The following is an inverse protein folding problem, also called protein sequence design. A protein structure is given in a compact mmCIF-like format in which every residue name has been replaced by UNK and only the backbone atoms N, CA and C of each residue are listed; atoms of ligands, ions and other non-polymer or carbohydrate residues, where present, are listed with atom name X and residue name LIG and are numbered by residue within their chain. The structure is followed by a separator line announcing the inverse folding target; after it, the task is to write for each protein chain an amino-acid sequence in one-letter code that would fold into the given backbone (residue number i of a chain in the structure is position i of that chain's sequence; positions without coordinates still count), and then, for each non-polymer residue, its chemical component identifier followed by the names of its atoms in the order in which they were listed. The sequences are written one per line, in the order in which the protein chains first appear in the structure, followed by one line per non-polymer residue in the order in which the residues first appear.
data_IF_338357076734
#
_entry.id   IF_338357076734
#
_cell.length_a   1.000
_cell.length_b   1.000
_cell.length_c   1.000
_cell.angle_alpha   90.00
_cell.angle_beta   90.00
_cell.angle_gamma   90.00
#
_symmetry.space_group_name_H-M   'P 1'
#
loop_
_entity.id
_entity.type
_entity.pdbx_description
1 polymer ?
#
# COMPACT_ATOMS: atom_id res chain seq x y z
N UNK A 1 19.92 -21.52 51.54
CA UNK A 1 19.78 -20.64 50.09
C UNK A 1 21.02 -20.48 49.85
N UNK A 2 22.00 -20.72 49.04
CA UNK A 2 23.43 -20.38 48.92
C UNK A 2 22.81 -19.11 47.88
N UNK A 3 23.61 -18.23 47.80
CA UNK A 3 23.75 -17.30 47.00
C UNK A 3 24.70 -17.75 45.84
N UNK A 4 24.59 -18.11 44.96
CA UNK A 4 25.43 -17.81 43.82
C UNK A 4 26.45 -17.37 43.72
N UNK A 5 28.12 -17.16 43.77
CA UNK A 5 29.08 -16.20 43.43
C UNK A 5 28.97 -15.87 42.24
N UNK A 6 29.56 -14.45 41.83
CA UNK A 6 29.14 -14.12 40.87
C UNK A 6 30.15 -14.64 39.43
N UNK A 7 31.29 -15.80 39.95
CA UNK A 7 32.13 -16.45 39.00
C UNK A 7 30.89 -17.78 38.70
N UNK A 8 30.11 -18.10 39.79
CA UNK A 8 29.54 -19.50 39.63
C UNK A 8 28.43 -18.69 38.46
N UNK A 9 27.76 -17.63 38.22
CA UNK A 9 26.88 -17.05 37.63
C UNK A 9 27.77 -17.12 36.18
N UNK A 10 28.63 -16.34 35.97
CA UNK A 10 29.62 -16.32 34.60
C UNK A 10 29.81 -17.72 34.41
N UNK A 11 30.45 -18.61 34.92
CA UNK A 11 30.39 -20.10 34.24
C UNK A 11 29.43 -21.06 33.84
N UNK A 12 27.81 -20.75 34.11
CA UNK A 12 26.71 -21.39 34.15
C UNK A 12 26.06 -20.44 33.18
N UNK A 13 26.62 -19.04 32.90
CA UNK A 13 26.15 -18.47 31.42
C UNK A 13 27.52 -18.67 30.55
N UNK A 14 28.41 -19.13 30.66
CA UNK A 14 29.67 -19.68 29.71
C UNK A 14 28.88 -21.19 29.27
N UNK A 15 28.35 -22.17 30.09
CA UNK A 15 27.52 -23.48 29.77
C UNK A 15 26.81 -23.28 29.07
N UNK A 16 25.48 -22.41 29.23
CA UNK A 16 24.31 -21.76 28.36
C UNK A 16 25.04 -21.52 26.91
N UNK A 17 25.94 -20.59 26.96
CA UNK A 17 26.39 -20.41 25.38
C UNK A 17 27.06 -21.43 24.95
N UNK A 18 27.80 -21.96 25.41
CA UNK A 18 28.49 -23.33 24.69
C UNK A 18 27.75 -24.22 24.40
N UNK A 19 25.87 -24.87 25.25
CA UNK A 19 25.42 -25.74 24.10
C UNK A 19 24.82 -25.22 22.95
N UNK A 20 24.33 -23.59 23.51
CA UNK A 20 23.52 -22.85 22.50
C UNK A 20 24.05 -22.89 20.94
N UNK A 21 25.45 -22.78 21.29
CA UNK A 21 26.36 -22.56 19.96
C UNK A 21 26.66 -23.65 19.76
N UNK A 22 26.50 -24.87 20.44
CA UNK A 22 26.84 -26.12 19.50
C UNK A 22 25.61 -26.59 19.08
N UNK A 23 24.74 -25.99 19.58
CA UNK A 23 22.75 -27.39 19.09
C UNK A 23 23.10 -26.06 17.55
N UNK A 24 23.75 -24.85 17.63
CA UNK A 24 23.34 -24.03 15.59
C UNK A 24 24.49 -24.56 14.71
N UNK A 25 25.66 -25.71 15.56
CA UNK A 25 26.41 -26.35 14.67
C UNK A 25 25.90 -27.60 14.21
N UNK A 26 25.39 -28.49 15.01
CA UNK A 26 24.28 -29.88 15.12
C UNK A 26 22.96 -29.64 14.54
N UNK A 27 22.36 -28.44 14.43
CA UNK A 27 21.17 -28.12 14.61
C UNK A 27 20.01 -29.06 15.45
N UNK A 28 20.87 -29.07 16.51
CA UNK A 28 20.28 -30.18 17.87
C UNK A 28 18.88 -29.26 18.47
N UNK A 29 17.86 -29.87 18.80
CA UNK A 29 16.79 -29.42 19.25
C UNK A 29 17.16 -29.03 20.83
N UNK A 30 17.33 -30.52 21.34
CA UNK A 30 17.93 -30.92 22.88
C UNK A 30 18.46 -30.31 23.35
N UNK A 31 20.13 -30.17 23.07
CA UNK A 31 20.81 -29.51 22.89
C UNK A 31 20.53 -28.19 23.49
N UNK A 32 19.64 -27.13 22.18
CA UNK A 32 19.02 -25.77 22.31
C UNK A 32 18.21 -25.83 23.85
N UNK A 33 17.24 -26.49 23.92
CA UNK A 33 16.16 -26.85 24.33
C UNK A 33 17.34 -26.93 26.40
N UNK A 34 18.38 -27.31 25.92
CA UNK A 34 18.95 -27.04 27.62
C UNK A 34 19.81 -26.55 28.04
N UNK A 35 20.72 -25.50 26.89
CA UNK A 35 20.61 -24.05 27.10
C UNK A 35 20.26 -23.20 27.48
N UNK A 36 18.99 -23.29 26.66
CA UNK A 36 17.83 -22.21 26.87
C UNK A 36 17.17 -22.58 28.56
N UNK A 37 17.10 -23.59 28.76
CA UNK A 37 17.22 -24.40 30.38
C UNK A 37 17.87 -23.31 31.41
N UNK A 38 19.31 -23.92 30.82
CA UNK A 38 20.40 -22.96 31.59
C UNK A 38 20.73 -21.82 32.29
N UNK A 39 20.10 -21.15 30.76
CA UNK A 39 19.93 -19.94 30.54
C UNK A 39 18.85 -19.26 31.38
N UNK A 40 17.52 -19.69 31.77
CA UNK A 40 16.81 -19.29 32.38
C UNK A 40 17.05 -19.16 33.88
N UNK A 41 17.71 -20.57 33.87
CA UNK A 41 18.08 -21.08 35.59
C UNK A 41 18.92 -20.17 35.95
N UNK A 42 20.04 -19.56 35.05
CA UNK A 42 21.41 -18.11 35.53
C UNK A 42 20.57 -17.05 36.05
N UNK A 43 19.93 -16.89 34.71
CA UNK A 43 19.00 -15.60 35.27
C UNK A 43 17.88 -15.26 36.54
N UNK A 44 17.43 -16.73 36.78
CA UNK A 44 16.49 -16.38 38.13
C UNK A 44 17.87 -16.22 39.23
N UNK A 45 18.79 -16.72 39.05
CA UNK A 45 20.07 -16.26 39.74
C UNK A 45 20.62 -15.25 39.75
N UNK A 46 20.85 -14.43 38.73
CA UNK A 46 21.05 -13.13 38.72
C UNK A 46 19.75 -12.42 39.30
N UNK A 47 18.52 -12.49 39.11
CA UNK A 47 17.18 -11.59 40.04
C UNK A 47 17.55 -11.91 41.42
N UNK A 48 18.52 -12.83 42.07
CA UNK A 48 18.77 -13.00 43.49
C UNK A 48 19.40 -12.97 44.40
N UNK A 49 20.96 -12.19 43.17
CA UNK A 49 21.95 -11.85 43.33
C UNK A 49 22.25 -10.61 43.64
N UNK A 50 23.11 -9.58 44.78
CA UNK A 50 23.80 -8.05 44.40
C UNK A 50 24.07 -7.86 43.03
N UNK A 51 23.97 -6.75 42.60
CA UNK A 51 24.39 -6.66 41.27
C UNK A 51 24.25 -7.80 39.96
N UNK A 52 23.15 -8.79 39.88
CA UNK A 52 23.18 -9.99 39.25
C UNK A 52 22.26 -9.10 37.82
N UNK A 53 22.22 -7.78 37.49
CA UNK A 53 21.57 -7.50 37.10
C UNK A 53 22.62 -7.33 35.45
N UNK A 54 23.82 -6.51 36.45
CA UNK A 54 24.67 -6.24 35.11
C UNK A 54 25.14 -7.44 34.59
N UNK A 55 25.90 -8.68 35.55
CA UNK A 55 25.55 -9.95 35.29
C UNK A 55 24.60 -10.61 34.48
N UNK A 56 23.92 -10.33 33.92
CA UNK A 56 22.52 -10.90 33.22
C UNK A 56 23.14 -10.07 32.34
N UNK A 57 22.87 -9.21 32.21
CA UNK A 57 22.75 -7.89 31.05
C UNK A 57 24.31 -8.85 30.16
N UNK A 58 25.27 -8.99 30.74
CA UNK A 58 26.67 -9.33 30.09
C UNK A 58 26.72 -10.56 29.46
N UNK A 59 25.88 -11.60 30.20
CA UNK A 59 25.77 -12.70 29.55
C UNK A 59 24.55 -13.55 28.64
N UNK A 60 23.72 -12.66 28.92
CA UNK A 60 22.62 -12.63 28.12
C UNK A 60 23.05 -12.23 26.64
N UNK A 61 23.88 -10.56 26.74
CA UNK A 61 24.47 -10.26 25.56
C UNK A 61 25.33 -11.25 24.94
N UNK A 62 26.22 -11.61 25.48
CA UNK A 62 27.33 -12.66 24.86
C UNK A 62 26.69 -13.84 24.10
N UNK A 63 25.41 -14.55 24.70
CA UNK A 63 24.43 -15.70 24.26
C UNK A 63 23.74 -14.99 22.89
N UNK A 64 23.14 -14.08 23.34
CA UNK A 64 22.75 -13.04 21.99
C UNK A 64 23.36 -12.87 20.45
N UNK A 65 24.75 -12.45 20.98
CA UNK A 65 26.05 -11.86 19.92
C UNK A 65 26.13 -13.06 19.33
N UNK A 66 25.98 -14.56 19.98
CA UNK A 66 26.92 -15.84 19.47
C UNK A 66 25.51 -16.29 18.26
N UNK A 67 24.18 -15.16 18.43
CA UNK A 67 23.67 -16.24 17.33
C UNK A 67 23.36 -15.95 16.12
N UNK A 68 23.65 -17.15 15.22
CA UNK A 68 24.32 -16.44 13.71
C UNK A 68 22.74 -16.75 13.13
N UNK A 69 22.01 -15.90 12.91
CA UNK A 69 20.95 -16.25 11.64
C UNK A 69 20.83 -16.35 10.71
N UNK A 70 21.93 -15.63 10.11
CA UNK A 70 22.43 -15.61 8.79
C UNK A 70 22.45 -17.44 8.42
N UNK A 71 23.51 -18.05 8.85
CA UNK A 71 24.00 -19.33 9.12
C UNK A 71 22.65 -19.97 8.82
N UNK A 72 21.80 -19.97 10.27
CA UNK A 72 20.59 -20.12 10.15
C UNK A 72 19.41 -20.41 9.23
N UNK A 73 19.06 -19.62 8.40
CA UNK A 73 18.55 -19.09 7.13
C UNK A 73 18.95 -19.97 6.49
N UNK A 74 20.15 -19.57 5.53
CA UNK A 74 20.71 -20.39 5.37
C UNK A 74 20.83 -21.96 5.29
N UNK A 75 20.47 -22.51 6.17
CA UNK A 75 20.50 -23.96 6.57
C UNK A 75 19.52 -24.37 6.14
N UNK A 76 18.65 -23.53 6.77
CA UNK A 76 16.70 -23.93 6.55
C UNK A 76 16.74 -24.12 5.05
N UNK A 77 16.56 -23.35 4.20
CA UNK A 77 16.94 -23.20 2.70
C UNK A 77 17.90 -24.40 1.79
N UNK A 78 18.23 -24.67 2.75
CA UNK A 78 19.12 -26.23 2.25
C UNK A 78 18.63 -27.24 2.49
N UNK A 79 17.23 -27.38 3.23
CA UNK A 79 16.40 -28.68 4.01
C UNK A 79 17.42 -29.46 4.76
N UNK A 80 18.73 -28.38 5.25
CA UNK A 80 19.38 -29.34 6.19
C UNK A 80 19.07 -29.29 7.81
N UNK A 81 17.94 -28.07 7.66
CA UNK A 81 17.79 -27.72 9.53
C UNK A 81 16.36 -28.16 9.76
N UNK A 82 16.27 -28.85 10.80
CA UNK A 82 15.10 -29.57 11.40
C UNK A 82 14.49 -28.12 11.52
N UNK A 83 13.00 -27.94 10.91
CA UNK A 83 12.07 -26.66 10.88
C UNK A 83 11.81 -26.30 12.50
N UNK A 84 11.30 -26.95 13.31
CA UNK A 84 11.28 -27.06 14.81
C UNK A 84 12.38 -26.29 15.56
N UNK A 85 13.99 -26.71 14.78
CA UNK A 85 14.94 -26.10 15.74
C UNK A 85 14.60 -24.66 14.96
N UNK A 86 14.56 -24.46 14.06
CA UNK A 86 14.77 -22.89 13.96
C UNK A 86 12.91 -21.88 14.20
N UNK A 87 12.41 -22.72 14.51
CA UNK A 87 10.88 -21.95 15.01
C UNK A 87 11.26 -22.37 16.26
N UNK A 88 11.82 -22.96 16.99
CA UNK A 88 12.28 -22.80 18.42
C UNK A 88 13.65 -21.59 18.79
N UNK A 89 14.38 -21.20 17.79
CA UNK A 89 15.20 -20.26 18.04
C UNK A 89 14.63 -18.91 17.97
N UNK A 90 13.90 -19.04 17.28
CA UNK A 90 13.38 -17.77 16.42
C UNK A 90 12.00 -17.60 17.94
N UNK A 91 11.80 -18.31 18.29
CA UNK A 91 11.33 -18.35 20.16
C UNK A 91 11.72 -17.69 20.80
N UNK A 92 13.10 -17.97 21.14
CA UNK A 92 13.70 -17.33 22.19
C UNK A 92 14.69 -16.19 21.86
N UNK A 93 15.21 -15.79 20.81
CA UNK A 93 15.80 -15.12 20.25
C UNK A 93 15.27 -14.18 19.23
N UNK A 94 15.36 -12.63 19.70
CA UNK A 94 14.92 -11.88 18.46
C UNK A 94 15.89 -11.51 16.52
N UNK A 95 15.58 -12.12 16.17
CA UNK A 95 16.25 -11.85 14.52
C UNK A 95 16.33 -10.29 14.73
N UNK A 96 17.53 -9.67 13.94
CA UNK A 96 17.32 -8.37 13.52
C UNK A 96 16.68 -7.98 12.07
N UNK A 97 16.43 -6.45 12.05
CA UNK A 97 15.60 -6.22 10.71
C UNK A 97 16.63 -6.75 9.73
N UNK A 98 17.75 -6.49 9.50
CA UNK A 98 19.01 -6.57 8.56
C UNK A 98 18.72 -8.55 8.12
N UNK A 99 18.27 -9.08 8.83
CA UNK A 99 18.10 -10.57 8.40
C UNK A 99 17.18 -10.99 7.79
N UNK A 100 16.28 -9.77 7.93
CA UNK A 100 14.67 -9.97 6.62
C UNK A 100 15.04 -8.89 5.67
N UNK A 101 15.83 -7.80 5.97
CA UNK A 101 15.94 -7.11 4.37
C UNK A 101 17.44 -7.65 3.82
N UNK A 102 18.24 -8.65 3.75
CA UNK A 102 19.52 -8.86 3.14
C UNK A 102 19.06 -9.46 1.54
N UNK A 103 19.20 -9.42 1.00
CA UNK A 103 19.22 -9.90 -0.16
C UNK A 103 18.97 -11.94 -0.36
N UNK A 104 17.79 -12.05 -1.41
CA UNK A 104 17.48 -13.92 -1.51
C UNK A 104 16.68 -14.00 -0.15
N UNK A 105 15.35 -14.55 -0.16
CA UNK A 105 14.41 -14.20 0.92
C UNK A 105 13.76 -15.55 0.24
N UNK A 106 12.82 -16.65 1.07
CA UNK A 106 11.53 -17.28 0.86
C UNK A 106 10.54 -16.77 1.52
N UNK A 107 9.52 -16.91 1.14
CA UNK A 107 8.21 -16.29 1.58
C UNK A 107 7.94 -16.85 3.01
N UNK A 108 8.02 -18.09 3.01
CA UNK A 108 7.93 -18.83 4.32
C UNK A 108 8.78 -18.54 5.55
N UNK A 109 10.21 -17.75 4.94
CA UNK A 109 11.28 -17.32 5.86
C UNK A 109 10.78 -16.22 6.74
N UNK A 110 11.13 -15.11 5.75
CA UNK A 110 10.12 -13.99 5.79
C UNK A 110 8.97 -13.64 6.80
N UNK A 111 7.92 -14.50 6.66
CA UNK A 111 6.72 -14.29 7.46
C UNK A 111 7.50 -14.90 8.99
N UNK A 112 8.34 -15.78 9.45
CA UNK A 112 8.62 -16.85 10.67
C UNK A 112 9.43 -14.95 11.23
N UNK A 113 10.73 -14.70 10.43
CA UNK A 113 11.36 -14.11 10.88
C UNK A 113 10.37 -12.48 11.45
N UNK A 114 9.53 -12.19 10.13
CA UNK A 114 8.96 -10.83 10.79
C UNK A 114 8.04 -11.07 12.16
N UNK A 115 7.35 -12.52 12.38
CA UNK A 115 6.36 -12.67 13.28
C UNK A 115 7.51 -12.68 14.76
N UNK A 116 8.72 -13.33 14.44
CA UNK A 116 9.48 -13.21 15.45
C UNK A 116 9.92 -11.94 16.35
N UNK A 117 10.18 -11.04 14.91
CA UNK A 117 10.54 -9.93 15.15
C UNK A 117 9.34 -8.83 16.06
N UNK A 118 8.34 -8.90 15.66
CA UNK A 118 7.22 -8.29 16.14
C UNK A 118 6.76 -8.83 17.42
N UNK A 119 7.21 -9.88 17.79
CA UNK A 119 6.68 -10.75 18.94
C UNK A 119 7.76 -10.21 19.94
N UNK A 120 9.27 -10.79 19.88
CA UNK A 120 9.67 -9.78 20.43
C UNK A 120 10.08 -7.83 20.62
N UNK A 121 9.22 -7.99 20.05
CA UNK A 121 9.15 -5.75 19.95
C UNK A 121 8.29 -5.71 20.85
N UNK A 122 7.25 -6.47 20.81
CA UNK A 122 5.87 -6.58 22.11
C UNK A 122 5.67 -6.90 23.39
N UNK A 123 6.59 -7.69 23.31
CA UNK A 123 6.85 -8.61 24.87
C UNK A 123 7.83 -7.76 25.79
N UNK A 124 7.58 -7.60 27.02
CA UNK A 124 8.24 -7.61 28.03
C UNK A 124 9.32 -8.57 28.10
N UNK A 125 10.25 -8.59 27.60
CA UNK A 125 11.31 -9.99 27.54
C UNK A 125 12.51 -9.43 26.91
N UNK A 126 14.03 -9.09 27.58
CA UNK A 126 14.80 -9.58 27.27
C UNK A 126 15.70 -8.05 26.42
N UNK A 127 15.06 -7.34 25.60
CA UNK A 127 15.36 -6.52 25.07
C UNK A 127 14.58 -5.37 24.96
N UNK A 128 15.09 -4.15 26.14
CA UNK A 128 13.81 -3.50 26.04
C UNK A 128 14.03 -2.21 24.21
N UNK A 129 14.35 -2.84 23.28
CA UNK A 129 14.03 -2.15 21.85
C UNK A 129 12.67 -2.24 21.24
N UNK A 130 12.18 -1.18 21.85
CA UNK A 130 11.28 -1.14 20.76
C UNK A 130 11.61 -1.00 19.12
N UNK A 131 11.15 -1.45 18.65
CA UNK A 131 11.43 -1.12 16.88
C UNK A 131 10.68 0.13 16.45
N UNK A 132 11.91 0.59 16.07
CA UNK A 132 11.79 2.81 15.87
C UNK A 132 11.13 2.71 14.24
N UNK A 133 10.54 3.67 14.32
CA UNK A 133 9.39 3.95 13.09
C UNK A 133 10.55 3.60 11.65
N UNK A 134 11.40 4.37 11.37
CA UNK A 134 12.48 3.62 10.55
C UNK A 134 12.73 2.20 9.84
N UNK A 135 12.83 1.18 11.03
CA UNK A 135 12.51 -0.37 11.05
C UNK A 135 11.38 -0.84 10.35
N UNK A 136 10.18 -0.07 10.95
CA UNK A 136 8.84 -0.66 10.30
C UNK A 136 8.73 -0.43 8.97
N UNK A 137 8.82 0.73 8.62
CA UNK A 137 9.44 1.82 7.22
C UNK A 137 9.90 0.56 6.40
N UNK A 138 11.13 0.44 6.56
CA UNK A 138 12.11 -0.01 6.11
C UNK A 138 11.31 -1.87 5.73
N UNK A 139 10.97 -2.28 6.97
CA UNK A 139 10.33 -3.57 6.67
C UNK A 139 9.01 -3.56 5.49
N UNK A 140 8.56 -3.01 5.66
CA UNK A 140 7.02 -2.66 5.10
C UNK A 140 7.73 -2.67 3.67
N UNK A 141 8.61 -1.47 3.24
CA UNK A 141 9.40 -1.08 1.89
C UNK A 141 9.78 -2.29 0.98
N UNK A 142 10.76 -2.71 1.96
CA UNK A 142 11.20 -4.05 1.25
C UNK A 142 9.95 -5.91 1.13
N UNK A 143 9.77 -5.74 2.20
CA UNK A 143 8.47 -6.99 1.96
C UNK A 143 7.67 -6.71 1.03
N UNK A 144 7.48 -5.57 0.76
CA UNK A 144 6.74 -5.26 -0.41
C UNK A 144 7.44 -5.44 -1.99
N UNK A 145 8.58 -4.80 -1.69
CA UNK A 145 9.30 -5.23 -2.85
C UNK A 145 9.87 -7.03 -3.45
N UNK A 146 10.01 -7.29 -2.31
CA UNK A 146 10.04 -8.74 -2.59
C UNK A 146 8.61 -9.68 -2.71
N UNK A 147 7.79 -9.40 -2.63
CA UNK A 147 6.34 -9.77 -2.88
C UNK A 147 6.19 -11.21 -1.83
N UNK A 148 6.01 -10.67 -0.55
CA UNK A 148 6.07 -11.80 0.22
C UNK A 148 4.68 -11.20 1.44
N UNK A 149 3.57 -11.84 0.64
CA UNK A 149 2.56 -11.01 0.99
C UNK A 149 2.47 -11.94 2.71
N UNK A 150 2.52 -12.86 3.37
CA UNK A 150 1.82 -13.21 4.71
C UNK A 150 3.29 -12.08 5.63
N UNK A 151 4.06 -12.01 5.24
CA UNK A 151 5.40 -11.44 6.18
C UNK A 151 5.25 -9.73 5.93
N UNK A 152 4.87 -9.30 5.18
CA UNK A 152 4.15 -8.10 5.17
C UNK A 152 2.82 -7.90 5.46
N UNK A 153 1.55 -8.46 5.53
CA UNK A 153 0.48 -8.33 5.96
C UNK A 153 0.79 -8.59 7.69
N UNK A 154 1.61 -9.51 8.78
CA UNK A 154 2.19 -9.39 9.44
C UNK A 154 2.61 -7.92 10.35
N UNK A 155 3.45 -7.54 9.25
CA UNK A 155 3.93 -5.96 10.14
C UNK A 155 3.16 -5.18 9.89
N UNK A 156 2.00 -5.04 8.72
CA UNK A 156 1.11 -4.23 8.10
C UNK A 156 -0.06 -3.92 9.58
N UNK A 157 0.05 -5.37 9.93
CA UNK A 157 -1.32 -5.48 11.05
C UNK A 157 -0.97 -4.70 12.32
N UNK A 158 0.65 -5.25 12.83
CA UNK A 158 0.78 -4.57 14.07
C UNK A 158 1.30 -3.09 13.99
N UNK A 159 1.21 -2.48 12.53
CA UNK A 159 1.42 -0.81 12.53
C UNK A 159 0.05 -0.51 12.43
N UNK A 160 -0.48 -0.99 12.23
CA UNK A 160 -2.29 -0.21 12.17
C UNK A 160 -2.71 -0.49 13.84
N UNK A 161 -2.37 -1.52 14.33
CA UNK A 161 -2.78 -1.77 15.81
C UNK A 161 -1.70 -0.47 16.70
N UNK A 162 -0.48 -0.17 16.74
CA UNK A 162 -0.15 0.47 17.13
C UNK A 162 -0.18 2.27 16.84
N UNK A 163 -0.85 2.50 15.54
CA UNK A 163 -0.97 4.01 15.62
C UNK A 163 -2.75 3.55 16.03
N UNK A 164 -3.56 3.03 15.97
CA UNK A 164 -4.82 3.30 17.02
C UNK A 164 -4.55 3.07 18.28
N UNK A 165 -3.44 2.34 18.73
CA UNK A 165 -3.15 2.60 20.98
C UNK A 165 -2.60 3.53 20.58
N UNK A 166 -1.64 4.43 19.94
CA UNK A 166 -1.41 5.98 19.93
C UNK A 166 -2.38 6.68 20.23
N UNK A 167 -3.78 6.77 19.56
CA UNK A 167 -4.51 7.56 18.91
C UNK A 167 -5.47 7.14 20.35
N UNK A 168 -5.91 6.22 20.55
CA UNK A 168 -6.68 5.99 21.71
C UNK A 168 -6.34 5.48 22.94
N UNK A 169 -5.27 5.57 23.35
CA UNK A 169 -4.21 5.10 24.18
C UNK A 169 -4.00 6.22 24.94
N UNK A 170 -4.40 6.31 26.98
CA UNK A 170 -3.92 7.68 27.60
C UNK A 170 -2.91 7.48 28.26
N UNK A 171 -1.18 7.44 27.56
CA UNK A 171 -0.48 8.66 28.34
C UNK A 171 0.63 8.80 27.33
N UNK A 172 1.48 10.19 27.80
CA UNK A 172 2.12 10.72 27.07
C UNK A 172 3.37 10.17 27.35
N UNK A 173 4.38 9.70 26.27
CA UNK A 173 6.24 9.37 26.64
C UNK A 173 5.93 7.83 25.40
N UNK A 174 5.01 7.25 25.00
CA UNK A 174 5.18 6.59 23.52
C UNK A 174 6.19 6.91 22.69
N UNK A 175 6.98 7.01 22.16
CA UNK A 175 7.63 7.47 20.72
C UNK A 175 6.39 7.57 19.66
N UNK A 176 5.97 8.21 18.56
CA UNK A 176 4.97 7.91 18.07
C UNK A 176 5.33 7.29 16.84
N UNK A 177 4.44 6.63 16.57
CA UNK A 177 5.19 5.31 14.82
C UNK A 177 4.37 6.32 14.01
N UNK A 178 5.47 6.45 13.14
CA UNK A 178 4.72 7.39 12.23
C UNK A 178 5.37 6.84 10.63
N UNK A 179 4.48 5.50 10.39
CA UNK A 179 4.75 5.02 9.07
C UNK A 179 3.74 5.44 8.06
N UNK A 180 3.98 5.70 7.02
CA UNK A 180 3.06 6.16 5.94
C UNK A 180 2.63 4.77 5.25
N UNK A 181 1.53 4.31 5.87
CA UNK A 181 0.97 2.47 5.70
C UNK A 181 0.37 2.66 4.09
N UNK A 182 0.10 3.73 4.24
CA UNK A 182 -0.71 3.70 2.63
C UNK A 182 0.03 4.10 1.38
N UNK A 183 1.03 4.69 1.80
CA UNK A 183 2.20 5.04 0.71
C UNK A 183 2.95 3.44 0.63
N UNK A 184 2.94 2.37 1.52
CA UNK A 184 3.84 1.33 1.17
C UNK A 184 2.64 0.40 0.97
N UNK A 185 1.35 -0.01 1.40
CA UNK A 185 0.37 -0.37 0.37
C UNK A 185 0.66 -0.26 -1.12
N UNK A 186 0.24 0.82 -1.72
CA UNK A 186 0.62 1.47 -3.06
C UNK A 186 2.08 1.11 -3.73
N UNK A 187 3.06 0.66 -2.79
CA UNK A 187 4.13 0.35 -3.48
C UNK A 187 4.43 -0.94 -3.38
N UNK A 188 3.32 -1.87 -2.71
CA UNK A 188 3.54 -3.50 -3.02
C UNK A 188 3.65 -3.65 -4.15
N UNK A 189 4.51 -4.95 -4.82
CA UNK A 189 5.10 -5.48 -5.50
C UNK A 189 4.25 -4.90 -7.14
N UNK A 190 4.79 -4.16 -7.39
CA UNK A 190 3.98 -3.52 -9.11
C UNK A 190 4.09 -5.24 -10.06
N UNK A 191 3.64 -5.44 -9.89
CA UNK A 191 3.83 -7.06 -10.79
C UNK A 191 3.02 -5.89 -12.51
N UNK A 192 3.78 -6.08 -13.27
CA UNK A 192 3.31 -6.29 -14.69
C UNK A 192 2.09 -4.83 -14.65
N UNK A 193 2.63 -3.34 -14.58
CA UNK A 193 1.80 -2.59 -15.21
C UNK A 193 0.32 -2.03 -15.17
N UNK A 194 -0.46 -3.29 -14.75
CA UNK A 194 -2.24 -3.02 -15.46
C UNK A 194 -2.90 -3.71 -14.45
N UNK A 195 -2.62 -4.83 -13.46
CA UNK A 195 -3.09 -4.65 -12.40
C UNK A 195 -2.49 -4.63 -11.05
N UNK A 196 -2.40 -3.57 -10.41
CA UNK A 196 -2.28 -3.47 -8.50
C UNK A 196 -3.43 -4.47 -8.02
N UNK A 197 -3.61 -5.40 -7.52
CA UNK A 197 -4.31 -6.44 -7.00
C UNK A 197 -3.38 -6.96 -5.67
N UNK A 198 -3.37 -6.17 -4.88
CA UNK A 198 -3.06 -6.52 -3.53
C UNK A 198 -3.56 -8.32 -2.71
N UNK A 199 -2.30 -8.70 -2.38
CA UNK A 199 -3.06 -10.66 -2.49
C UNK A 199 -3.65 -10.86 -1.30
N UNK A 200 -4.23 -11.46 -0.47
CA UNK A 200 -5.66 -12.17 -0.09
C UNK A 200 -5.18 -11.81 1.45
N UNK A 201 -3.42 -11.93 2.00
CA UNK A 201 -3.60 -11.73 3.28
C UNK A 201 -3.46 -10.08 3.70
N UNK A 202 -2.85 -9.27 2.68
CA UNK A 202 -3.05 -7.69 2.82
C UNK A 202 -4.46 -7.00 3.15
N UNK A 203 -5.10 -7.58 2.00
CA UNK A 203 -6.61 -7.37 2.29
C UNK A 203 -7.66 -7.83 3.36
N UNK A 204 -7.32 -8.87 3.59
CA UNK A 204 -7.53 -9.24 5.26
C UNK A 204 -7.38 -8.40 6.10
N UNK A 205 -6.21 -8.17 5.98
CA UNK A 205 -5.34 -6.89 7.65
C UNK A 205 -6.19 -5.80 6.96
N UNK A 206 -6.32 -5.29 6.01
CA UNK A 206 -7.09 -3.86 5.67
C UNK A 206 -8.70 -4.34 6.56
N UNK A 207 -9.08 -5.09 6.25
CA UNK A 207 -10.82 -5.73 6.20
C UNK A 207 -10.68 -5.43 7.90
N UNK A 208 -9.88 -6.05 8.77
CA UNK A 208 -9.60 -5.89 9.69
C UNK A 208 -9.54 -4.59 10.82
N UNK A 209 -8.65 -3.22 9.78
CA UNK A 209 -8.20 -2.04 10.10
C UNK A 209 -9.12 -0.90 9.33
N UNK A 210 -10.40 -1.16 9.05
CA UNK A 210 -10.45 -0.06 8.77
C UNK A 210 -11.22 1.17 8.79
N UNK A 211 -11.19 1.86 9.82
CA UNK A 211 -10.84 2.67 10.42
C UNK A 211 -9.46 3.32 11.02
N UNK A 212 -8.57 2.53 11.64
CA UNK A 212 -7.31 2.90 11.21
C UNK A 212 -6.63 3.57 9.72
N UNK A 213 -7.17 2.69 8.61
CA UNK A 213 -6.69 3.20 6.95
C UNK A 213 -7.78 4.54 6.89
N UNK A 214 -8.78 4.67 7.27
CA UNK A 214 -8.71 6.11 7.50
C UNK A 214 -8.42 6.99 8.06
N UNK A 215 -8.12 6.71 9.27
CA UNK A 215 -7.45 7.88 9.96
C UNK A 215 -6.19 8.50 9.92
N UNK A 216 -5.30 7.03 9.32
CA UNK A 216 -4.30 7.53 8.46
C UNK A 216 -4.27 8.39 7.28
N UNK A 217 -5.34 8.24 6.20
CA UNK A 217 -5.99 8.65 5.05
C UNK A 217 -5.90 10.78 5.66
N UNK A 218 -7.03 10.89 7.01
CA UNK A 218 -7.15 12.16 7.09
C UNK A 218 -5.99 13.23 7.58
N UNK A 219 -4.97 11.86 8.30
CA UNK A 219 -3.94 12.49 8.48
C UNK A 219 -3.07 13.19 7.30
N UNK A 220 -3.29 12.21 6.39
CA UNK A 220 -2.16 12.75 5.80
C UNK A 220 -3.17 13.42 3.93
N UNK A 221 -4.43 13.70 4.32
CA UNK A 221 -5.06 14.29 3.40
C UNK A 221 -4.62 15.42 2.12
N UNK A 222 -3.48 16.19 2.25
CA UNK A 222 -2.96 17.38 1.96
C UNK A 222 -1.55 16.89 1.09
N UNK A 223 -1.10 15.58 1.39
CA UNK A 223 0.59 14.81 1.44
C UNK A 223 -0.08 14.07 -0.02
N UNK A 224 0.67 14.30 -1.05
CA UNK A 224 0.77 13.37 -2.07
C UNK A 224 1.97 12.59 -1.96
N UNK A 225 2.67 12.58 -1.20
CA UNK A 225 3.66 11.77 -0.51
C UNK A 225 2.96 10.50 0.46
N UNK A 226 2.26 10.99 1.37
CA UNK A 226 1.76 10.22 1.90
C UNK A 226 0.73 9.10 1.65
N UNK A 227 0.60 8.83 0.50
CA UNK A 227 -0.25 8.08 -0.26
C UNK A 227 -1.56 7.66 -0.66
N UNK A 228 -2.26 7.58 -1.45
CA UNK A 228 -3.63 7.84 -1.22
C UNK A 228 -3.99 6.15 -1.85
N UNK A 229 -4.77 5.54 -1.31
CA UNK A 229 -4.79 4.02 -1.92
C UNK A 229 -5.87 4.04 -3.39
N UNK A 230 -4.75 3.43 -4.29
CA UNK A 230 -5.10 3.08 -5.90
C UNK A 230 -7.10 2.50 -5.78
N UNK A 231 -7.41 3.13 -6.80
CA UNK A 231 -8.46 2.25 -7.34
C UNK A 231 -8.43 0.86 -6.95
N UNK A 232 -7.55 0.04 -7.58
CA UNK A 232 -7.70 -1.15 -7.79
C UNK A 232 -7.08 -1.37 -6.61
N UNK A 233 -6.77 -1.14 -5.46
CA UNK A 233 -6.28 -1.32 -4.01
C UNK A 233 -7.67 -1.18 -3.61
N UNK A 234 -8.79 0.08 -3.94
CA UNK A 234 -9.91 -0.09 -3.29
C UNK A 234 -10.98 -0.71 -3.55
N UNK A 235 -11.31 -1.27 -5.03
CA UNK A 235 -12.14 -2.27 -5.86
C UNK A 235 -11.56 -3.91 -5.40
N UNK A 236 -10.51 -4.30 -4.99
CA UNK A 236 -9.82 -5.70 -4.37
C UNK A 236 -10.34 -5.50 -3.13
N UNK A 237 -10.21 -4.72 -2.53
CA UNK A 237 -10.84 -4.54 -0.99
C UNK A 237 -12.29 -4.60 -0.51
N UNK A 238 -13.43 -3.94 -1.61
CA UNK A 238 -14.61 -4.33 -1.64
C UNK A 238 -14.93 -5.72 -2.26
N UNK A 239 -13.81 -5.89 -2.94
CA UNK A 239 -14.66 -7.43 -3.80
C UNK A 239 -13.67 -8.38 -2.74
N UNK A 240 -12.91 -8.43 -1.76
CA UNK A 240 -12.73 -9.50 -1.05
C UNK A 240 -13.34 -9.53 0.32
N UNK A 241 -14.41 -8.72 0.84
CA UNK A 241 -15.41 -7.89 1.43
C UNK A 241 -16.73 -7.73 1.11
N UNK A 242 -17.31 -8.37 0.10
CA UNK A 242 -18.52 -7.78 -0.41
C UNK A 242 -19.90 -7.52 0.86
N UNK A 243 -19.70 -8.14 2.10
CA UNK A 243 -21.06 -7.71 3.13
C UNK A 243 -20.25 -6.72 4.21
N UNK A 244 -19.51 -6.41 4.10
CA UNK A 244 -18.67 -5.56 5.26
C UNK A 244 -19.22 -3.81 5.66
N UNK A 245 -20.25 -3.95 6.10
CA UNK A 245 -20.81 -2.46 5.90
C UNK A 245 -20.11 -1.05 6.32
N UNK A 246 -18.80 -1.78 7.18
CA UNK A 246 -17.27 -0.43 7.13
C UNK A 246 -17.03 -0.68 6.43
N UNK A 247 -16.28 -1.61 6.07
CA UNK A 247 -15.25 -1.83 4.63
C UNK A 247 -16.12 -0.71 3.70
N UNK A 248 -17.43 -1.10 3.36
CA UNK A 248 -17.83 -0.40 2.08
C UNK A 248 -17.59 1.31 2.54
N UNK A 249 -18.37 1.66 3.80
CA UNK A 249 -18.57 2.86 4.19
C UNK A 249 -17.08 3.70 4.02
N UNK A 250 -15.93 3.11 4.29
CA UNK A 250 -14.48 3.88 4.46
C UNK A 250 -14.16 3.92 2.91
N UNK A 251 -14.50 3.13 2.00
CA UNK A 251 -13.99 3.20 0.87
C UNK A 251 -14.50 3.87 0.41
N UNK A 252 -16.03 3.76 0.36
CA UNK A 252 -16.90 5.30 0.01
C UNK A 252 -16.39 6.59 0.26
N UNK A 253 -15.91 6.55 1.79
CA UNK A 253 -15.61 8.04 2.12
C UNK A 253 -13.91 8.30 1.08
N UNK A 254 -13.08 7.39 1.15
CA UNK A 254 -11.69 7.53 0.80
C UNK A 254 -11.55 7.65 -1.01
N UNK A 255 -12.51 7.13 -1.24
CA UNK A 255 -13.03 7.85 -2.98
C UNK A 255 -13.27 9.15 -2.93
N UNK A 256 -14.71 9.56 -1.79
CA UNK A 256 -14.57 10.92 -2.07
C UNK A 256 -13.80 11.62 -1.85
N UNK A 257 -13.00 11.44 -1.11
CA UNK A 257 -11.88 12.43 -0.66
C UNK A 257 -10.67 12.33 -1.26
N UNK A 258 -10.75 11.58 -2.66
CA UNK A 258 -9.43 11.46 -3.19
C UNK A 258 -9.95 11.37 -4.73
N UNK A 259 -11.20 11.79 -5.32
CA UNK A 259 -11.93 11.85 -6.82
C UNK A 259 -10.96 12.54 -7.44
N UNK A 260 -10.38 13.32 -7.35
CA UNK A 260 -9.56 14.34 -8.54
C UNK A 260 -7.90 13.79 -8.11
N UNK A 261 -7.37 13.78 -7.44
CA UNK A 261 -6.32 13.25 -6.92
C UNK A 261 -5.41 11.94 -7.47
N UNK A 262 -6.55 10.80 -7.33
CA UNK A 262 -5.40 9.86 -8.36
C UNK A 262 -5.55 9.71 -9.58
N UNK A 263 -4.37 8.72 -9.68
CA UNK A 263 -3.65 8.70 -10.84
C UNK A 263 -4.95 8.10 -12.31
N UNK A 264 -5.78 7.48 -12.14
CA UNK A 264 -6.54 7.00 -12.90
C UNK A 264 -7.97 8.10 -13.40
N UNK A 265 -7.76 8.22 -14.80
CA UNK A 265 -9.10 9.03 -15.29
C UNK A 265 -10.69 8.09 -15.10
N UNK A 266 -10.54 6.97 -15.05
CA UNK A 266 -11.48 6.36 -14.67
C UNK A 266 -12.26 6.38 -13.36
N UNK A 267 -11.51 7.23 -12.60
CA UNK A 267 -11.69 7.13 -10.92
C UNK A 267 -13.25 7.67 -10.53
N UNK A 268 -13.46 8.75 -11.27
CA UNK A 268 -14.94 9.41 -11.07
C UNK A 268 -16.28 8.35 -11.35
N UNK A 269 -15.80 7.58 -12.58
CA UNK A 269 -16.75 6.54 -12.66
C UNK A 269 -16.84 5.73 -12.16
N UNK A 270 -16.28 5.15 -11.40
CA UNK A 270 -16.06 3.72 -10.73
C UNK A 270 -16.71 4.38 -9.50
N UNK A 271 -16.53 5.42 -8.81
CA UNK A 271 -16.68 5.66 -7.61
C UNK A 271 -18.46 6.35 -7.58
N UNK A 272 -18.90 7.00 -9.49
CA UNK A 272 -20.15 6.70 -9.07
C UNK A 272 -20.94 5.96 -9.27
N UNK A 273 -19.81 4.46 -9.78
CA UNK A 273 -21.07 3.35 -9.82
C UNK A 273 -20.81 2.36 -8.67
N UNK A 274 -20.48 2.76 -7.41
CA UNK A 274 -20.38 2.85 -6.22
C UNK A 274 -21.99 3.34 -5.30
N UNK A 275 -22.12 4.47 -5.69
CA UNK A 275 -23.24 4.77 -5.81
C UNK A 275 -23.03 6.61 -4.57
N UNK A 276 -21.16 7.03 -5.07
CA UNK A 276 -21.16 8.72 -4.66
C UNK A 276 -21.93 9.63 -5.72
N UNK A 277 -22.55 10.40 -5.02
CA UNK A 277 -23.24 11.60 -5.83
C UNK A 277 -21.35 12.31 -6.25
N UNK A 278 -21.48 12.80 -7.55
CA UNK A 278 -20.31 13.21 -7.89
C UNK A 278 -21.12 14.45 -8.92
N UNK A 279 -20.70 15.69 -8.05
CA UNK A 279 -21.14 16.96 -9.03
C UNK A 279 -20.46 17.54 -10.45
N UNK A 280 -21.23 17.32 -11.28
CA UNK A 280 -20.43 17.67 -12.67
C UNK A 280 -19.93 19.18 -12.57
N UNK A 281 -20.86 20.38 -12.07
CA UNK A 281 -20.18 21.85 -11.99
C UNK A 281 -19.01 21.95 -11.24
N UNK A 282 -18.63 20.65 -9.84
CA UNK A 282 -17.13 21.12 -9.40
C UNK A 282 -16.19 20.35 -10.87
N UNK A 283 -16.59 19.54 -11.10
CA UNK A 283 -16.00 18.46 -12.23
C UNK A 283 -15.35 19.18 -13.51
N UNK A 284 -16.49 20.26 -13.81
CA UNK A 284 -16.31 21.21 -14.65
C UNK A 284 -15.39 22.91 -14.05
N UNK A 285 -15.38 22.94 -13.18
CA UNK A 285 -14.61 23.97 -12.05
C UNK A 285 -13.17 23.31 -11.87
N UNK A 286 -12.53 22.31 -12.22
CA UNK A 286 -11.76 21.39 -12.18
C UNK A 286 -10.71 21.44 -13.64
N UNK A 287 -11.64 22.04 -14.72
CA UNK A 287 -11.27 22.26 -16.05
C UNK A 287 -10.96 23.65 -16.35
N UNK A 288 -11.42 24.43 -14.93
CA UNK A 288 -10.84 25.92 -15.12
C UNK A 288 -9.80 26.30 -14.77
N UNK A 289 -9.43 25.47 -13.76
CA UNK A 289 -8.29 25.65 -13.00
C UNK A 289 -7.02 25.31 -13.64
N UNK A 290 -6.57 26.50 -13.81
CA UNK A 290 -4.82 25.30 -14.76
C UNK A 290 -3.65 24.93 -13.99
N UNK A 291 -4.11 24.12 -13.49
CA UNK A 291 -3.24 23.02 -12.76
C UNK A 291 -2.85 22.10 -14.24
N UNK A 292 -1.35 22.20 -14.69
CA UNK A 292 -1.16 20.88 -15.41
C UNK A 292 -1.24 19.90 -14.61
N UNK A 293 -1.84 18.46 -14.76
CA UNK A 293 -1.96 17.13 -14.63
C UNK A 293 -2.81 16.56 -14.72
N UNK A 294 -2.91 15.27 -13.72
CA UNK A 294 -4.14 13.58 -14.52
C UNK A 294 -5.42 14.17 -13.91
N UNK A 295 -5.66 15.15 -12.43
CA UNK A 295 -6.91 15.85 -12.69
C UNK A 295 -7.60 16.31 -13.67
N UNK A 296 -7.27 16.72 -14.56
CA UNK A 296 -7.85 17.60 -15.68
C UNK A 296 -8.29 16.40 -16.71
N UNK A 297 -7.57 15.54 -17.21
CA UNK A 297 -7.93 14.01 -17.68
C UNK A 297 -8.83 13.10 -16.83
N UNK A 298 -9.04 13.28 -15.24
CA UNK A 298 -10.42 12.60 -15.19
C UNK A 298 -11.33 12.96 -15.08
N UNK A 299 -11.41 14.56 -14.50
CA UNK A 299 -12.87 15.18 -14.85
C UNK A 299 -13.69 15.20 -16.13
N UNK A 300 -12.49 15.76 -17.07
CA UNK A 300 -12.76 15.35 -18.60
C UNK A 300 -13.41 13.94 -19.12
N UNK A 301 -12.62 13.09 -18.49
CA UNK A 301 -13.39 11.76 -18.95
C UNK A 301 -14.69 11.37 -17.84
N UNK A 302 -14.67 11.85 -17.01
CA UNK A 302 -15.80 11.70 -16.14
C UNK A 302 -16.81 12.56 -16.50
N UNK A 303 -17.14 13.51 -17.34
CA UNK A 303 -17.52 14.96 -18.02
C UNK A 303 -18.52 14.03 -19.33
N UNK A 304 -17.59 13.58 -20.32
CA UNK A 304 -17.84 12.75 -21.32
C UNK A 304 -18.43 11.44 -20.68
N UNK A 305 -18.24 10.58 -20.33
CA UNK A 305 -18.73 9.03 -20.09
C UNK A 305 -19.91 8.87 -18.75
N UNK A 306 -19.68 9.69 -17.74
CA UNK A 306 -20.94 9.63 -17.05
C UNK A 306 -21.89 9.69 -17.58
N UNK A 307 -23.08 8.61 -17.51
CA UNK A 307 -24.36 8.85 -17.98
C UNK A 307 -25.19 10.34 -16.93
N UNK A 308 -24.70 10.51 -15.83
CA UNK A 308 -25.51 11.19 -15.03
C UNK A 308 -25.19 12.56 -15.29
N UNK A 309 -24.04 12.47 -16.39
CA UNK A 309 -23.94 14.16 -16.97
C UNK A 309 -24.69 14.12 -18.00
N UNK A 310 -26.03 14.96 -17.75
CA UNK A 310 -26.79 15.31 -19.37
C UNK A 310 -25.50 16.07 -20.55
N UNK A 311 -26.01 16.20 -21.40
CA UNK A 311 -25.39 16.72 -22.90
C UNK A 311 -25.62 18.55 -22.52
N UNK A 312 -27.25 18.77 -21.93
CA UNK A 312 -27.11 20.07 -21.53
C UNK A 312 -26.21 20.31 -20.71
N UNK A 313 -26.02 20.13 -19.50
CA UNK A 313 -25.03 20.05 -18.64
C UNK A 313 -23.52 20.40 -18.78
N UNK A 314 -23.14 19.39 -19.98
CA UNK A 314 -21.90 19.80 -20.24
C UNK A 314 -21.71 20.59 -21.02
N UNK A 315 -22.87 20.90 -22.24
CA UNK A 315 -22.59 22.19 -23.03
C UNK A 315 -22.05 23.58 -22.30
N UNK A 316 -23.03 23.47 -20.88
CA UNK A 316 -23.25 24.47 -20.14
C UNK A 316 -21.88 24.88 -19.34
N UNK A 317 -20.98 23.73 -19.12
CA UNK A 317 -20.03 23.55 -18.21
C UNK A 317 -18.55 24.09 -19.52
N UNK A 318 -18.83 23.56 -20.88
CA UNK A 318 -18.04 24.09 -22.39
C UNK A 318 -18.13 25.64 -22.04
N UNK A 319 -19.22 26.23 -22.09
CA UNK A 319 -19.36 27.83 -22.02
C UNK A 319 -18.90 28.17 -21.51
N UNK A 320 -18.62 28.09 -19.80
CA UNK A 320 -18.04 28.44 -18.99
C UNK A 320 -16.76 28.84 -18.56
N UNK A 321 -15.62 28.24 -19.52
CA UNK A 321 -14.78 27.46 -19.77
C UNK A 321 -13.75 28.82 -20.45
N UNK A 322 -13.97 29.81 -19.81
CA UNK A 322 -13.10 30.87 -20.77
C UNK A 322 -12.35 31.41 -21.17
N UNK A 323 -11.08 30.59 -20.57
CA UNK A 323 -9.83 30.50 -21.00
C UNK A 323 -9.21 28.87 -21.73
N UNK A 324 -8.64 29.21 -22.99
CA UNK A 324 -8.09 28.00 -23.50
C UNK A 324 -7.77 26.85 -23.06
N UNK A 325 -8.18 25.99 -23.67
CA UNK A 325 -7.99 24.50 -23.44
C UNK A 325 -6.64 24.09 -23.89
N UNK A 326 -5.69 24.72 -23.54
CA UNK A 326 -4.50 24.27 -23.82
C UNK A 326 -3.70 23.26 -23.10
N UNK A 327 -3.62 21.86 -24.32
CA UNK A 327 -2.15 20.99 -23.90
C UNK A 327 -2.82 20.07 -25.13
N UNK A 328 -1.87 19.57 -25.60
CA UNK A 328 -1.28 18.40 -25.68
C UNK A 328 -1.65 16.94 -24.84
N UNK A 329 -1.79 17.76 -23.24
CA UNK A 329 -2.33 16.43 -22.35
C UNK A 329 -3.08 16.19 -22.39
N UNK A 330 -4.63 17.17 -22.57
CA UNK A 330 -5.80 16.24 -23.38
C UNK A 330 -6.19 15.60 -23.89
N UNK A 331 -5.07 15.35 -24.92
CA UNK A 331 -5.57 14.37 -25.89
C UNK A 331 -4.95 12.95 -25.75
N UNK A 332 -3.91 12.83 -24.50
CA UNK A 332 -3.61 11.65 -23.94
C UNK A 332 -4.64 11.10 -23.22
N UNK A 333 -5.45 12.19 -22.22
CA UNK A 333 -6.55 11.50 -21.31
C UNK A 333 -7.82 10.96 -22.45
N UNK A 334 -8.26 11.50 -23.98
CA UNK A 334 -8.80 11.11 -24.28
C UNK A 334 -8.29 9.77 -25.22
N UNK A 335 -7.19 9.26 -25.31
CA UNK A 335 -6.82 7.71 -26.05
C UNK A 335 -7.25 6.23 -25.17
N UNK A 336 -7.41 6.71 -23.65
CA UNK A 336 -8.02 5.55 -23.21
C UNK A 336 -9.64 5.11 -23.40
N UNK A 337 -10.41 6.55 -23.69
CA UNK A 337 -11.62 7.13 -24.11
C UNK A 337 -11.89 5.62 -25.40
N UNK A 338 -11.21 6.39 -26.37
CA UNK A 338 -11.53 6.36 -27.58
C UNK A 338 -10.81 5.27 -28.23
N UNK A 339 -9.77 4.18 -27.04
CA UNK A 339 -9.55 2.77 -27.71
C UNK A 339 -10.57 1.49 -26.90
N UNK A 340 -11.71 2.02 -26.66
CA UNK A 340 -12.71 1.19 -25.60
C UNK A 340 -13.95 1.99 -25.20
N UNK A 341 -14.95 1.78 -26.19
CA UNK A 341 -16.06 2.13 -26.07
C UNK A 341 -16.61 1.36 -25.30
N UNK A 342 -17.38 1.84 -24.16
CA UNK A 342 -17.90 0.95 -22.96
C UNK A 342 -19.40 -0.29 -24.24
N UNK A 343 -19.32 -1.48 -23.83
CA UNK A 343 -19.93 -2.08 -24.98
C UNK A 343 -21.74 -1.89 -24.43
N UNK A 344 -21.83 -0.87 -24.55
CA UNK A 344 -23.66 -0.55 -24.05
C UNK A 344 -24.33 0.83 -25.03
N UNK A 345 -24.53 0.48 -25.96
CA UNK A 345 -25.32 1.55 -27.32
C UNK A 345 -25.85 2.76 -26.66
N UNK A 346 -26.75 2.38 -25.28
CA UNK A 346 -27.36 3.86 -24.73
C UNK A 346 -26.43 4.62 -24.16
N UNK A 347 -24.80 4.36 -23.62
CA UNK A 347 -23.65 4.82 -23.02
C UNK A 347 -22.95 5.47 -24.44
N UNK A 348 -23.23 4.94 -25.60
CA UNK A 348 -22.42 5.38 -26.62
C UNK A 348 -23.01 6.64 -27.44
N UNK A 349 -24.05 6.54 -27.65
CA UNK A 349 -24.89 7.33 -28.34
C UNK A 349 -24.25 8.94 -27.76
N UNK A 350 -24.67 8.86 -26.05
CA UNK A 350 -24.51 10.22 -24.83
C UNK A 350 -22.97 10.25 -25.14
N UNK A 351 -22.03 9.40 -25.11
CA UNK A 351 -21.08 9.94 -25.40
C UNK A 351 -20.37 10.06 -26.75
N UNK A 352 -20.61 9.45 -27.69
CA UNK A 352 -20.68 11.01 -28.97
C UNK A 352 -21.49 11.80 -29.22
N UNK A 353 -22.66 12.05 -28.27
CA UNK A 353 -22.81 13.49 -28.55
C UNK A 353 -22.16 14.48 -27.77
N UNK A 354 -21.58 14.15 -26.33
CA UNK A 354 -20.99 15.19 -25.50
C UNK A 354 -19.73 15.20 -26.63
N UNK A 355 -18.94 13.98 -27.52
CA UNK A 355 -17.73 14.59 -27.64
C UNK A 355 -17.60 15.05 -29.15
N UNK A 356 -19.09 14.94 -29.55
CA UNK A 356 -19.11 15.76 -30.96
C UNK A 356 -19.44 17.60 -30.14
N UNK A 357 -19.84 17.97 -29.03
CA UNK A 357 -20.01 19.35 -28.25
C UNK A 357 -18.66 19.54 -28.24
N UNK A 358 -17.52 18.54 -27.46
CA UNK A 358 -16.45 19.02 -27.25
C UNK A 358 -15.23 19.39 -28.34
N UNK A 359 -15.88 18.36 -29.28
CA UNK A 359 -14.76 18.60 -30.74
C UNK A 359 -15.58 20.34 -31.81
N UNK A 360 -16.35 20.47 -31.17
CA UNK A 360 -17.15 21.48 -31.71
C UNK A 360 -16.35 22.98 -31.00
N UNK A 361 -16.77 22.57 -29.81
CA UNK A 361 -15.95 23.91 -28.61
C UNK A 361 -14.40 24.07 -28.95
N UNK A 362 -13.85 22.76 -29.23
CA UNK A 362 -12.08 22.86 -29.79
C UNK A 362 -12.21 23.53 -30.93
N UNK A 363 -13.02 23.37 -32.18
CA UNK A 363 -12.65 23.68 -33.28
C UNK A 363 -12.21 25.45 -33.39
N UNK A 364 -13.07 25.92 -32.42
CA UNK A 364 -12.93 27.70 -32.43
C UNK A 364 -11.84 27.91 -31.42
N UNK A 365 -11.30 26.87 -30.72
CA UNK A 365 -10.10 26.99 -29.85
C UNK A 365 -9.16 26.54 -30.23
N UNK A 366 -9.14 25.27 -30.46
CA UNK A 366 -7.79 24.39 -30.90
C UNK A 366 -7.93 23.75 -31.76
N UNK A 367 -8.20 23.77 -33.25
CA UNK A 367 -8.45 23.47 -34.37
C UNK A 367 -7.81 21.70 -34.45
N UNK A 368 -6.49 21.95 -33.95
CA UNK A 368 -5.56 20.80 -34.33
C UNK A 368 -5.95 19.44 -33.92
N UNK A 369 -6.38 19.38 -32.65
CA UNK A 369 -6.58 19.14 -31.14
C UNK A 369 -8.34 18.42 -31.73
N UNK A 370 -9.30 19.42 -32.07
CA UNK A 370 -10.85 19.11 -32.79
C UNK A 370 -10.33 18.05 -34.16
N UNK A 371 -9.32 18.35 -35.03
CA UNK A 371 -9.30 17.94 -36.41
C UNK A 371 -8.61 16.23 -35.45
N UNK A 372 -7.65 16.10 -35.14
CA UNK A 372 -7.51 14.86 -34.31
C UNK A 372 -8.78 14.10 -33.35
N UNK A 373 -9.17 14.62 -32.92
CA UNK A 373 -10.15 14.23 -32.24
C UNK A 373 -11.56 12.93 -33.32
N UNK A 374 -11.99 14.25 -34.54
CA UNK A 374 -12.47 13.81 -35.85
C UNK A 374 -11.86 12.42 -36.31
N UNK A 375 -10.52 12.38 -36.50
CA UNK A 375 -10.13 11.46 -36.95
C UNK A 375 -9.98 10.27 -36.08
N UNK A 376 -10.63 9.86 -35.29
CA UNK A 376 -10.56 8.70 -34.33
C UNK A 376 -11.84 8.05 -34.86
N UNK A 377 -11.28 6.09 -34.87
CA UNK A 377 -12.05 4.98 -36.14
C UNK A 377 -13.10 4.82 -35.79
N UNK A 378 -13.91 4.96 -34.35
CA UNK A 378 -14.75 4.82 -33.81
C UNK A 378 -15.65 5.92 -33.72
N UNK A 379 -15.19 6.89 -33.89
CA UNK A 379 -16.30 8.35 -34.56
C UNK A 379 -16.45 8.50 -35.58
N UNK A 380 -17.14 7.89 -36.33
CA UNK A 380 -17.99 7.78 -38.04
C UNK A 380 -17.79 9.15 -38.40
N UNK A 381 -17.48 9.76 -39.66
CA UNK A 381 -18.10 11.37 -40.26
C UNK A 381 -19.20 11.92 -40.18
N UNK A 382 -20.39 10.66 -40.05
CA UNK A 382 -21.65 10.72 -40.39
C UNK A 382 -22.09 11.45 -38.81
N UNK A 383 -21.54 10.65 -37.85
CA UNK A 383 -21.89 11.42 -36.40
C UNK A 383 -21.62 13.24 -36.15
N UNK A 384 -20.57 13.55 -37.03
CA UNK A 384 -20.05 14.80 -36.90
C UNK A 384 -21.18 15.71 -38.23
N UNK A 385 -21.96 14.87 -38.94
CA UNK A 385 -22.92 15.58 -40.17
C UNK A 385 -24.01 16.37 -39.73
N UNK A 386 -24.75 16.41 -38.09
CA UNK A 386 -25.53 16.59 -37.30
C UNK A 386 -24.71 18.47 -37.14
N UNK A 387 -23.70 18.38 -36.90
CA UNK A 387 -23.22 19.75 -36.33
C UNK A 387 -22.49 20.66 -37.68
N UNK A 388 -23.35 21.95 -38.36
CA UNK A 388 -22.74 22.44 -39.62
C UNK A 388 -21.46 22.49 -39.39
N UNK A 389 -21.08 23.60 -38.43
CA UNK A 389 -19.40 23.91 -38.51
C UNK A 389 -18.58 22.51 -38.92
N UNK A 390 -18.52 21.25 -37.92
CA UNK A 390 -17.89 20.53 -38.25
C UNK A 390 -18.00 19.85 -39.75
N UNK A 391 -19.34 19.19 -40.25
CA UNK A 391 -19.82 18.64 -41.20
C UNK A 391 -18.90 20.17 -42.51
N UNK A 392 -19.36 21.20 -42.73
CA UNK A 392 -18.51 21.73 -43.57
C UNK A 392 -17.45 22.12 -43.68
N UNK A 393 -16.72 21.52 -42.57
CA UNK A 393 -15.37 21.24 -42.74
C UNK A 393 -14.79 19.83 -43.25
N UNK A 394 -15.47 18.57 -42.44
CA UNK A 394 -15.42 17.30 -43.16
C UNK A 394 -15.45 17.24 -44.89
N UNK A 395 -16.80 18.11 -45.52
CA UNK A 395 -17.02 18.14 -46.50
C UNK A 395 -16.31 19.05 -47.23
N UNK A 396 -15.30 20.02 -46.91
CA UNK A 396 -13.83 20.86 -47.09
C UNK A 396 -12.85 20.00 -47.34
N UNK A 397 -12.65 19.20 -46.37
CA UNK A 397 -11.21 18.07 -46.41
C UNK A 397 -11.98 17.26 -47.59
N UNK A 398 -12.95 16.61 -47.64
CA UNK A 398 -13.03 15.38 -48.86
C UNK A 398 -13.09 15.88 -50.19
N UNK A 399 -13.24 17.38 -50.37
CA UNK A 399 -13.36 18.20 -51.66
C UNK A 399 -12.14 18.21 -51.79
N UNK A 400 -11.25 18.57 -51.05
CA UNK A 400 -9.45 19.26 -51.27
C UNK A 400 -9.53 21.23 -51.03
N UNK A 401 -10.47 21.21 -49.98
CA UNK A 401 -10.88 22.91 -49.60
C UNK A 401 -10.63 23.06 -48.59
#
# INVERSE_FOLDING_TARGET
MYLHTAQDIETRFSEAHDLIVKSQVLQDTEMLSAGLQVMRAVREDCRRAEGGGALAQKGMGRIIGSIDFQACIKAYRSDKTKRHYFDMLLSNFQPAVRDITQHQHNKDINARLAQSLIRHDSGYGWNNYKLMTPEFDELLYHLGKLGSPVAFARVLDECLRRLHEQSYGASGKQNPLRVEVLTRLNGFKQFDALKLALPPEVLTVLANHPFQILAEHRKHRNKISGGHLTMGILQAWLDHCPGNEAVMEIVLELAGNSFYKMQDTRQLIWAEQLGLRIDAEKAGQKLKKFARGNEHATALHYLLASPQVASKTFSSILDQISNGFESAASIYALSPLLDSPDKNAAKEDLLIEKTILLTRYLFEKDRKTAIRIMGNKWLEPKHFMADPVLRDHLIGADLGL
#
